data_IF_971426152237
#
_entry.id   IF_971426152237
#
_cell.length_a   1.000
_cell.length_b   1.000
_cell.length_c   1.000
_cell.angle_alpha   90.00
_cell.angle_beta   90.00
_cell.angle_gamma   90.00
#
_symmetry.space_group_name_H-M   'P 1'
#
loop_
_entity.id
_entity.type
_entity.pdbx_description
1 polymer ?
#
# COMPACT_ATOMS: atom_id res chain seq x y z
N UNK A 1 -12.21 -2.07 -12.23
CA UNK A 1 -10.29 -1.93 -12.69
C UNK A 1 -9.90 -0.50 -13.60
N UNK A 2 -11.14 0.38 -13.74
CA UNK A 2 -10.95 1.56 -14.10
C UNK A 2 -10.43 2.76 -13.75
N UNK A 3 -11.23 2.72 -12.11
CA UNK A 3 -11.04 3.76 -10.96
C UNK A 3 -10.07 4.38 -10.57
N UNK A 4 -9.15 3.37 -10.07
CA UNK A 4 -7.73 3.26 -9.58
C UNK A 4 -6.93 4.00 -10.58
N UNK A 5 -7.26 3.86 -11.91
CA UNK A 5 -5.91 4.96 -12.70
C UNK A 5 -6.40 6.03 -12.77
N UNK A 6 -7.16 6.28 -12.69
CA UNK A 6 -7.51 8.42 -12.36
C UNK A 6 -6.95 8.88 -11.34
N UNK A 7 -7.36 8.78 -9.80
CA UNK A 7 -6.62 8.53 -8.68
C UNK A 7 -5.13 8.47 -8.64
N UNK A 8 -4.37 7.37 -9.05
CA UNK A 8 -2.91 7.51 -9.46
C UNK A 8 -2.20 8.46 -10.41
N UNK A 9 -3.24 8.81 -11.37
CA UNK A 9 -3.02 9.51 -12.28
C UNK A 9 -2.60 11.42 -12.37
N UNK A 10 -3.59 11.46 -11.24
CA UNK A 10 -3.88 13.07 -10.68
C UNK A 10 -2.83 13.02 -9.40
N UNK A 11 -2.58 11.52 -8.51
CA UNK A 11 -1.11 11.56 -7.78
C UNK A 11 -0.31 11.76 -8.52
N UNK A 12 0.12 11.37 -9.45
CA UNK A 12 1.72 11.25 -10.43
C UNK A 12 2.14 12.42 -11.37
N UNK A 13 0.87 12.95 -11.53
CA UNK A 13 0.79 14.41 -12.38
C UNK A 13 0.68 15.70 -11.49
N UNK A 14 0.26 15.30 -9.81
CA UNK A 14 0.49 16.26 -9.20
C UNK A 14 1.02 17.55 -8.94
N UNK A 15 2.31 17.66 -9.37
CA UNK A 15 3.35 18.71 -9.44
C UNK A 15 3.00 19.23 -10.41
N UNK A 16 3.20 18.54 -11.82
CA UNK A 16 3.20 18.99 -12.65
C UNK A 16 1.92 20.39 -13.05
N UNK A 17 0.71 19.64 -12.13
CA UNK A 17 -0.94 20.50 -12.26
C UNK A 17 -0.59 21.66 -11.03
N UNK A 18 -0.23 21.40 -10.05
CA UNK A 18 0.18 22.93 -9.11
C UNK A 18 1.24 23.70 -9.91
N UNK A 19 2.46 22.97 -10.39
CA UNK A 19 3.19 24.04 -11.11
C UNK A 19 2.74 24.88 -12.29
N UNK A 20 1.67 24.00 -13.07
CA UNK A 20 1.59 24.94 -14.33
C UNK A 20 0.19 26.03 -13.57
N UNK A 21 -0.76 25.49 -12.55
CA UNK A 21 -1.35 26.75 -11.93
C UNK A 21 -0.49 27.58 -11.18
N UNK A 22 0.15 27.64 -10.71
CA UNK A 22 1.31 28.56 -10.01
C UNK A 22 1.86 29.47 -11.26
N UNK A 23 1.76 28.93 -11.93
CA UNK A 23 2.29 29.47 -13.63
C UNK A 23 1.50 30.49 -13.96
N UNK A 24 0.23 30.00 -14.44
CA UNK A 24 -0.91 30.29 -14.59
C UNK A 24 -1.30 31.67 -14.12
N UNK A 25 -1.08 31.54 -12.83
CA UNK A 25 -1.32 32.90 -11.32
C UNK A 25 -0.88 33.74 -11.74
N UNK A 26 0.75 33.55 -12.04
CA UNK A 26 1.76 34.63 -12.22
C UNK A 26 1.91 35.24 -13.38
N UNK A 27 1.08 34.31 -14.39
CA UNK A 27 0.93 35.41 -15.95
C UNK A 27 -0.55 36.39 -15.85
N UNK A 28 -1.49 35.36 -14.84
CA UNK A 28 -2.43 36.32 -14.93
C UNK A 28 -2.28 37.10 -13.84
N UNK A 29 -1.71 37.61 -12.75
CA UNK A 29 -1.44 38.71 -11.65
C UNK A 29 -0.29 39.75 -12.44
N UNK A 30 0.71 39.44 -13.54
CA UNK A 30 1.34 40.09 -14.14
C UNK A 30 0.48 41.18 -15.14
N UNK A 31 -0.22 40.22 -16.20
CA UNK A 31 -1.48 40.56 -16.97
C UNK A 31 -1.97 41.73 -16.15
N UNK A 32 -2.83 41.51 -15.15
CA UNK A 32 -3.62 42.41 -14.44
C UNK A 32 -2.50 43.37 -14.06
N UNK A 33 -1.28 43.11 -13.51
CA UNK A 33 -0.84 44.72 -13.38
C UNK A 33 -0.13 45.47 -14.43
N UNK A 34 -0.10 45.03 -15.04
CA UNK A 34 0.19 45.59 -16.54
C UNK A 34 -0.95 46.44 -17.23
N UNK A 35 -2.13 45.84 -17.26
CA UNK A 35 -3.27 46.25 -17.41
C UNK A 35 -4.10 47.63 -16.59
N UNK A 36 -3.83 47.45 -15.30
CA UNK A 36 -3.90 48.74 -14.38
C UNK A 36 -3.06 49.60 -14.36
N UNK A 37 -1.47 49.62 -14.50
CA UNK A 37 -0.87 50.12 -14.98
C UNK A 37 -0.69 51.07 -15.76
N UNK A 38 -1.39 50.90 -17.01
CA UNK A 38 -1.64 51.55 -18.17
C UNK A 38 -3.18 52.13 -18.43
N UNK A 39 -3.69 52.05 -16.94
CA UNK A 39 -5.42 53.17 -16.56
C UNK A 39 -6.32 52.34 -17.11
N UNK A 40 -5.94 50.66 -17.71
CA UNK A 40 -7.29 50.05 -18.50
C UNK A 40 -6.76 49.91 -19.58
N UNK A 41 -5.97 50.79 -20.68
CA UNK A 41 -5.99 51.56 -22.26
C UNK A 41 -6.00 50.28 -22.92
N UNK A 42 -5.42 49.39 -22.20
CA UNK A 42 -5.05 47.90 -22.78
C UNK A 42 -6.75 46.90 -23.29
N UNK A 43 -6.67 46.56 -22.05
CA UNK A 43 -7.66 45.17 -21.98
C UNK A 43 -9.19 46.02 -21.51
N UNK A 44 -9.69 47.24 -22.04
CA UNK A 44 -10.83 48.30 -21.98
C UNK A 44 -12.23 47.18 -21.42
N UNK A 45 -12.15 46.10 -21.44
CA UNK A 45 -13.44 45.11 -21.37
C UNK A 45 -13.52 44.73 -19.90
N UNK A 46 -12.09 45.06 -19.13
CA UNK A 46 -12.44 44.16 -17.70
C UNK A 46 -11.83 45.16 -16.13
N UNK A 47 -12.92 45.03 -15.92
CA UNK A 47 -13.16 46.09 -14.57
C UNK A 47 -11.95 45.68 -13.42
N UNK A 48 -11.55 46.40 -12.60
CA UNK A 48 -10.71 45.76 -11.69
C UNK A 48 -11.21 44.21 -10.65
N UNK A 49 -12.36 44.36 -10.16
CA UNK A 49 -13.26 43.42 -9.61
C UNK A 49 -13.04 42.19 -9.95
N UNK A 50 -13.10 41.93 -11.48
CA UNK A 50 -12.76 41.23 -12.16
C UNK A 50 -11.79 40.10 -12.07
N UNK A 51 -10.87 41.23 -12.42
CA UNK A 51 -9.50 40.45 -11.76
C UNK A 51 -9.23 40.38 -10.47
N UNK A 52 -9.57 40.69 -9.66
CA UNK A 52 -9.77 40.42 -7.84
C UNK A 52 -10.35 38.69 -8.15
N UNK A 53 -11.35 38.44 -8.37
CA UNK A 53 -12.08 37.43 -8.40
C UNK A 53 -11.55 36.39 -9.44
N UNK A 54 -10.73 36.48 -9.91
CA UNK A 54 -10.01 35.55 -11.23
C UNK A 54 -8.62 35.00 -10.17
N UNK A 55 -8.27 36.36 -9.57
CA UNK A 55 -7.37 35.71 -8.83
C UNK A 55 -7.65 35.06 -7.93
N UNK A 56 -8.27 35.48 -7.00
CA UNK A 56 -9.10 34.68 -5.75
C UNK A 56 -9.87 33.42 -5.90
N UNK A 57 -10.46 33.19 -7.14
CA UNK A 57 -10.19 31.38 -7.24
C UNK A 57 -9.81 31.19 -8.15
N UNK A 58 -8.63 31.28 -8.24
CA UNK A 58 -7.45 30.22 -8.76
C UNK A 58 -6.70 30.09 -7.59
N UNK A 59 -6.43 31.07 -7.08
CA UNK A 59 -5.84 30.41 -4.97
C UNK A 59 -6.41 29.88 -4.54
N UNK A 60 -7.88 29.85 -4.75
CA UNK A 60 -8.72 29.09 -3.60
C UNK A 60 -8.63 27.36 -4.58
N UNK A 61 -8.33 27.78 -5.61
CA UNK A 61 -8.10 26.15 -6.76
C UNK A 61 -6.71 25.93 -6.30
N UNK A 62 -5.91 26.73 -6.30
CA UNK A 62 -4.40 26.19 -5.96
C UNK A 62 -4.54 25.32 -4.44
N UNK A 63 -5.39 26.15 -3.47
CA UNK A 63 -5.02 25.86 -2.22
C UNK A 63 -5.97 24.53 -1.65
N UNK A 64 -7.17 24.32 -2.46
CA UNK A 64 -7.80 23.26 -2.85
C UNK A 64 -7.05 21.44 -2.78
N UNK A 65 -6.13 21.90 -3.89
CA UNK A 65 -5.02 20.92 -4.59
C UNK A 65 -3.78 20.61 -3.56
N UNK A 66 -3.37 22.09 -3.32
CA UNK A 66 -2.54 21.35 -2.08
C UNK A 66 -3.01 20.97 -0.80
N UNK A 67 -4.28 21.32 -0.16
CA UNK A 67 -4.52 20.47 0.82
C UNK A 67 -5.47 19.30 0.40
N UNK A 68 -5.69 18.77 -0.54
CA UNK A 68 -5.89 17.44 -0.93
C UNK A 68 -4.47 16.77 -1.09
N UNK A 69 -3.97 17.12 -1.51
CA UNK A 69 -2.26 16.26 -1.24
C UNK A 69 -1.71 16.07 0.08
N UNK A 70 -2.05 17.12 1.22
CA UNK A 70 -1.64 16.95 2.12
C UNK A 70 -1.89 16.01 2.92
N UNK A 71 -3.62 16.00 2.75
CA UNK A 71 -4.16 15.31 3.35
C UNK A 71 -4.54 13.34 2.64
N UNK A 72 -3.58 13.06 1.74
CA UNK A 72 -3.82 12.02 1.11
C UNK A 72 -2.37 11.30 1.47
N UNK A 73 -1.38 12.29 1.67
CA UNK A 73 0.43 11.75 2.03
C UNK A 73 -0.20 11.50 3.96
N UNK A 74 -0.92 12.41 4.87
CA UNK A 74 -1.02 11.72 5.96
C UNK A 74 -1.48 10.60 6.03
N UNK A 75 -3.00 10.66 5.26
CA UNK A 75 -3.45 9.20 5.22
C UNK A 75 -2.42 7.80 4.97
N UNK A 76 -1.60 8.12 4.15
CA UNK A 76 -0.99 7.28 3.49
C UNK A 76 0.02 6.93 4.57
N UNK A 77 0.54 7.80 5.41
CA UNK A 77 1.60 7.76 6.26
C UNK A 77 1.26 7.25 7.62
N UNK A 78 -0.31 7.36 8.17
CA UNK A 78 -1.00 6.58 8.83
C UNK A 78 -0.99 5.33 8.99
N UNK A 79 -1.54 4.65 7.81
CA UNK A 79 -1.55 3.51 6.90
C UNK A 79 -0.80 2.81 7.44
N UNK A 80 0.43 3.15 6.72
CA UNK A 80 1.96 2.59 6.59
C UNK A 80 2.29 2.25 7.82
N UNK A 81 1.96 3.11 8.41
CA UNK A 81 2.55 3.12 10.49
C UNK A 81 1.94 2.24 10.82
N UNK A 82 0.23 2.20 10.34
CA UNK A 82 -0.47 1.37 10.96
C UNK A 82 0.23 -0.42 10.90
N UNK A 83 -0.13 -0.14 9.52
CA UNK A 83 0.50 -1.80 8.80
C UNK A 83 2.10 -2.25 9.34
N UNK A 84 2.96 -1.42 9.22
CA UNK A 84 4.47 -1.53 9.68
C UNK A 84 4.67 -2.17 11.13
N UNK A 85 3.71 -1.50 12.08
CA UNK A 85 3.62 -1.87 13.90
C UNK A 85 2.62 -3.52 13.60
N UNK A 86 2.32 -3.51 12.75
CA UNK A 86 1.45 -4.97 12.94
C UNK A 86 2.30 -5.84 11.84
N UNK A 87 3.12 -6.00 11.25
CA UNK A 87 3.84 -6.56 10.56
C UNK A 87 5.37 -6.68 11.64
N UNK A 88 5.75 -6.13 12.25
CA UNK A 88 7.16 -5.96 13.44
C UNK A 88 6.07 -7.17 14.29
N UNK A 89 5.39 -6.65 14.47
CA UNK A 89 4.54 -8.10 15.94
C UNK A 89 4.57 -9.17 15.10
N UNK A 90 4.27 -9.29 13.80
CA UNK A 90 4.10 -10.96 13.00
C UNK A 90 5.38 -11.12 12.68
N UNK A 91 6.20 -10.42 12.18
CA UNK A 91 7.63 -10.88 11.39
C UNK A 91 8.93 -11.79 12.53
N UNK A 92 8.27 -11.70 13.77
CA UNK A 92 9.03 -12.79 14.82
C UNK A 92 8.75 -13.89 14.55
N UNK A 93 7.65 -14.10 14.46
CA UNK A 93 6.39 -15.49 14.58
C UNK A 93 6.82 -15.85 13.58
N UNK A 94 6.57 -14.83 11.93
CA UNK A 94 6.83 -15.69 11.14
C UNK A 94 7.92 -16.04 10.40
N UNK A 95 9.18 -15.71 10.92
CA UNK A 95 10.23 -16.04 10.65
C UNK A 95 10.72 -17.34 11.18
N UNK A 96 10.02 -17.38 12.65
CA UNK A 96 10.22 -18.75 13.52
C UNK A 96 9.56 -19.66 12.76
N UNK A 97 8.27 -19.73 11.77
CA UNK A 97 7.64 -20.89 11.56
C UNK A 97 8.47 -21.20 9.97
N UNK A 98 8.47 -19.89 9.31
CA UNK A 98 9.62 -20.58 7.85
C UNK A 98 10.39 -20.98 7.95
N UNK A 99 11.29 -20.97 9.33
CA UNK A 99 12.32 -21.34 9.67
C UNK A 99 12.01 -23.01 10.01
N UNK A 100 11.31 -22.87 10.93
CA UNK A 100 10.71 -24.50 11.51
C UNK A 100 10.37 -25.48 10.01
N UNK A 101 9.65 -24.65 9.42
CA UNK A 101 9.01 -25.75 8.55
C UNK A 101 10.06 -25.61 7.39
N UNK A 102 10.92 -25.21 6.80
CA UNK A 102 12.13 -25.05 5.90
C UNK A 102 13.14 -26.21 6.71
N UNK A 103 13.43 -26.57 7.82
CA UNK A 103 14.44 -27.27 8.49
C UNK A 103 13.65 -28.38 8.81
N UNK A 104 12.38 -28.41 8.98
CA UNK A 104 11.45 -30.08 8.72
C UNK A 104 11.42 -30.67 7.41
N UNK A 105 11.49 -29.77 5.95
CA UNK A 105 11.59 -30.38 5.09
C UNK A 105 12.75 -31.11 4.46
N UNK A 106 13.63 -30.75 5.44
CA UNK A 106 15.11 -31.54 5.22
C UNK A 106 15.01 -32.37 6.29
N UNK A 107 14.51 -32.78 6.95
CA UNK A 107 14.52 -33.76 7.55
C UNK A 107 13.62 -35.16 7.94
N UNK A 108 12.30 -35.15 6.91
CA UNK A 108 11.41 -36.17 6.54
C UNK A 108 11.71 -36.96 5.47
N UNK A 109 12.03 -38.09 5.82
CA UNK A 109 12.18 -39.70 5.24
C UNK A 109 11.45 -40.35 5.98
N UNK A 110 9.96 -40.11 6.91
CA UNK A 110 9.53 -40.96 7.83
C UNK A 110 8.05 -40.37 7.86
N UNK A 111 6.98 -40.86 8.17
CA UNK A 111 5.63 -41.04 7.71
C UNK A 111 5.05 -39.84 8.86
N UNK A 112 4.81 -38.64 8.50
CA UNK A 112 4.30 -37.61 9.25
C UNK A 112 3.01 -37.46 10.60
N UNK A 113 3.21 -37.25 12.04
CA UNK A 113 2.31 -37.03 13.04
C UNK A 113 2.85 -35.61 13.44
N UNK A 114 2.45 -34.54 12.45
CA UNK A 114 2.45 -32.88 13.00
C UNK A 114 3.94 -32.21 12.59
N UNK A 115 4.05 -31.26 11.71
CA UNK A 115 5.39 -30.71 11.33
C UNK A 115 5.58 -29.62 11.48
N UNK A 116 5.67 -29.59 13.35
CA UNK A 116 5.93 -28.39 14.51
C UNK A 116 6.85 -28.67 15.46
N UNK A 117 7.57 -29.69 15.32
CA UNK A 117 8.10 -30.20 16.85
C UNK A 117 8.95 -30.10 17.06
N UNK A 118 10.10 -29.30 16.37
CA UNK A 118 11.61 -29.40 16.97
C UNK A 118 12.07 -27.51 16.94
N UNK A 119 11.89 -26.46 17.86
CA UNK A 119 12.85 -25.53 18.25
C UNK A 119 13.39 -25.16 19.46
N UNK A 120 14.41 -24.64 18.53
CA UNK A 120 15.78 -24.46 19.93
C UNK A 120 15.89 -23.31 20.61
N UNK A 121 17.09 -23.37 21.72
CA UNK A 121 17.20 -22.49 22.96
C UNK A 121 17.33 -20.85 23.08
N UNK A 122 16.78 -20.42 21.94
CA UNK A 122 17.20 -18.68 21.80
C UNK A 122 15.57 -18.17 21.66
N UNK A 123 14.39 -19.26 21.60
CA UNK A 123 12.76 -18.43 21.17
C UNK A 123 12.45 -17.32 22.67
N UNK A 124 12.30 -16.64 23.01
CA UNK A 124 11.41 -16.05 23.74
C UNK A 124 10.42 -17.05 24.53
N UNK A 125 10.03 -17.19 25.69
CA UNK A 125 8.50 -18.10 26.64
C UNK A 125 7.61 -17.95 25.65
N UNK A 126 7.31 -16.06 25.27
CA UNK A 126 6.17 -15.60 24.73
C UNK A 126 6.09 -16.48 23.54
N UNK A 127 7.11 -16.17 22.68
CA UNK A 127 6.95 -16.91 20.96
C UNK A 127 6.84 -18.67 21.10
N UNK A 128 7.61 -19.28 22.63
CA UNK A 128 7.02 -20.87 22.61
C UNK A 128 5.52 -21.17 23.05
N UNK A 129 5.07 -20.08 23.80
CA UNK A 129 3.96 -20.59 24.31
C UNK A 129 2.98 -20.31 23.20
N UNK A 130 3.44 -19.01 22.22
CA UNK A 130 2.22 -19.32 20.96
C UNK A 130 2.09 -20.13 19.70
N UNK A 131 3.29 -21.06 19.80
CA UNK A 131 4.38 -21.49 18.86
C UNK A 131 4.16 -23.40 18.99
N UNK A 132 3.45 -23.40 20.16
CA UNK A 132 3.51 -25.32 20.46
C UNK A 132 2.15 -25.58 20.19
N UNK A 133 1.32 -24.91 20.32
CA UNK A 133 -0.35 -24.89 19.80
C UNK A 133 -0.85 -24.67 18.31
N UNK A 134 -1.01 -25.47 17.46
CA UNK A 134 -1.14 -25.51 15.74
C UNK A 134 -2.10 -24.40 15.96
N UNK A 135 -3.55 -24.52 16.35
CA UNK A 135 -4.47 -23.00 16.65
C UNK A 135 -3.52 -22.07 16.49
N UNK A 136 -2.38 -21.59 17.10
CA UNK A 136 -1.55 -20.34 17.04
C UNK A 136 -0.87 -20.43 16.57
N UNK A 137 -0.55 -21.14 15.39
CA UNK A 137 0.41 -20.62 14.15
C UNK A 137 -0.84 -20.16 13.48
N UNK A 138 -1.59 -21.44 13.24
CA UNK A 138 -3.02 -20.77 12.19
C UNK A 138 -2.97 -19.35 12.58
N UNK A 139 -3.28 -18.62 14.00
CA UNK A 139 -3.74 -17.60 14.09
C UNK A 139 -2.87 -16.45 14.00
N UNK A 140 -1.80 -16.71 13.41
CA UNK A 140 -0.72 -15.92 12.65
C UNK A 140 -0.43 -15.41 11.34
N UNK A 141 -0.59 -17.07 10.71
CA UNK A 141 -1.10 -17.15 9.33
C UNK A 141 -2.22 -16.40 8.65
N UNK A 142 -3.01 -16.67 9.53
CA UNK A 142 -4.71 -15.83 9.33
C UNK A 142 -4.46 -14.47 9.52
N UNK A 143 -3.34 -14.01 10.76
CA UNK A 143 -3.28 -12.58 11.06
C UNK A 143 -2.48 -11.67 10.13
N UNK A 144 -1.79 -12.54 9.36
CA UNK A 144 -0.77 -12.04 8.40
C UNK A 144 -1.50 -12.03 7.10
N UNK A 145 -2.57 -13.45 6.43
CA UNK A 145 -2.98 -13.00 5.60
C UNK A 145 -4.60 -11.77 5.27
N UNK A 146 -4.50 -11.65 6.34
CA UNK A 146 -5.66 -10.39 7.17
C UNK A 146 -4.86 -9.46 6.75
N UNK A 147 -3.78 -9.17 7.24
CA UNK A 147 -2.98 -7.62 7.34
C UNK A 147 -2.44 -7.68 5.71
N UNK A 148 -2.27 -8.79 4.76
CA UNK A 148 -2.50 -8.66 3.43
C UNK A 148 -3.49 -8.22 2.55
N UNK A 149 -4.84 -8.91 3.01
CA UNK A 149 -5.87 -8.39 2.31
C UNK A 149 -5.70 -6.31 2.67
N UNK A 150 -5.95 -6.44 4.07
CA UNK A 150 -6.37 -4.89 4.42
C UNK A 150 -5.28 -4.03 3.56
N UNK A 151 -3.87 -4.30 3.23
CA UNK A 151 -2.81 -3.65 2.65
C UNK A 151 -3.36 -3.27 0.85
N UNK A 152 -3.59 -4.67 0.81
CA UNK A 152 -4.20 -4.93 -0.91
C UNK A 152 -5.30 -3.86 -1.27
N UNK A 153 -6.17 -3.74 -0.16
CA UNK A 153 -7.28 -2.90 0.04
C UNK A 153 -7.33 -1.59 -0.24
N UNK A 154 -6.17 -1.25 0.76
CA UNK A 154 -6.05 0.48 1.01
C UNK A 154 -4.75 0.97 -0.43
N UNK A 155 -3.83 -0.36 -1.19
CA UNK A 155 -3.49 -0.18 -2.60
C UNK A 155 -4.75 0.26 -3.88
N UNK A 156 -6.02 -0.61 -3.53
CA UNK A 156 -7.06 -0.41 -4.70
C UNK A 156 -7.75 0.69 -4.56
N UNK A 157 -7.73 1.22 -2.90
CA UNK A 157 -8.53 2.46 -3.48
C UNK A 157 -7.70 3.48 -3.36
N UNK A 158 -6.22 3.17 -3.61
CA UNK A 158 -5.48 4.98 -3.98
C UNK A 158 -4.67 5.34 -3.13
N UNK A 159 -4.46 4.65 -1.35
CA UNK A 159 -3.79 5.16 -0.57
C UNK A 159 -2.36 5.02 -0.78
N UNK A 160 -2.35 3.88 -1.89
CA UNK A 160 -0.64 3.54 -1.28
C UNK A 160 -0.17 3.14 -2.55
N UNK A 161 0.99 3.93 -2.79
CA UNK A 161 1.63 4.07 -4.12
C UNK A 161 1.97 3.05 -4.84
N UNK A 162 1.80 2.42 -6.15
CA UNK A 162 2.05 1.71 -6.74
C UNK A 162 3.94 1.00 -6.48
N UNK A 163 4.87 2.08 -6.20
CA UNK A 163 5.79 1.66 -6.23
C UNK A 163 6.41 0.98 -4.75
N UNK A 164 5.83 1.21 -3.62
CA UNK A 164 5.69 0.77 -2.24
C UNK A 164 4.91 0.05 -2.60
N UNK A 165 3.39 -0.67 -3.34
CA UNK A 165 3.11 -1.53 -3.28
C UNK A 165 3.82 -3.03 -3.65
N UNK A 166 4.78 -2.70 -4.67
CA UNK A 166 5.81 -3.30 -5.41
C UNK A 166 6.87 -3.98 -4.19
N UNK A 167 7.41 -2.97 -3.45
CA UNK A 167 8.41 -3.90 -2.47
C UNK A 167 7.72 -4.61 -1.26
N UNK A 168 6.34 -4.18 -0.93
CA UNK A 168 5.49 -4.99 0.12
C UNK A 168 5.15 -6.30 -0.59
N UNK A 169 5.19 -6.66 -1.95
CA UNK A 169 4.92 -7.71 -2.73
C UNK A 169 6.11 -8.92 -2.57
N UNK A 170 7.15 -8.05 -2.49
CA UNK A 170 8.48 -8.26 -2.69
C UNK A 170 8.72 -9.25 -1.48
N UNK A 171 8.25 -8.53 -0.23
CA UNK A 171 8.43 -8.97 0.97
C UNK A 171 7.50 -10.49 1.28
N UNK A 172 6.39 -10.28 0.89
CA UNK A 172 5.15 -11.57 0.95
C UNK A 172 5.71 -12.63 0.33
N UNK A 173 6.79 -12.49 -0.67
CA UNK A 173 7.58 -13.59 -1.59
C UNK A 173 7.95 -14.47 -1.18
N UNK A 174 8.78 -13.48 0.20
CA UNK A 174 9.90 -14.39 0.96
C UNK A 174 8.68 -15.24 1.79
N UNK A 175 7.41 -15.38 2.00
CA UNK A 175 6.82 -16.64 3.15
C UNK A 175 5.91 -17.39 1.95
N UNK A 176 5.71 -16.72 0.54
CA UNK A 176 4.52 -17.62 -0.27
C UNK A 176 5.68 -18.74 -1.20
N UNK A 177 7.19 -18.62 -0.98
CA UNK A 177 8.04 -19.57 -1.50
C UNK A 177 8.18 -20.50 -0.33
N UNK A 178 7.78 -20.58 1.12
CA UNK A 178 7.28 -21.53 1.62
C UNK A 178 6.11 -22.79 1.27
N UNK A 179 6.49 -24.11 1.00
CA UNK A 179 5.40 -24.52 0.39
C UNK A 179 4.44 -24.94 1.30
N UNK A 180 4.67 -25.22 2.78
CA UNK A 180 3.52 -25.66 3.67
C UNK A 180 2.93 -24.47 3.79
N UNK A 181 3.56 -23.01 3.87
CA UNK A 181 2.76 -21.61 4.01
C UNK A 181 1.64 -21.57 3.21
N UNK A 182 2.41 -21.64 1.95
CA UNK A 182 1.66 -21.67 0.79
C UNK A 182 0.43 -22.37 0.45
N UNK A 183 0.18 -23.67 0.87
CA UNK A 183 -0.94 -24.45 0.85
C UNK A 183 -1.77 -24.35 1.83
N UNK A 184 -1.67 -23.96 3.33
CA UNK A 184 -1.77 -23.19 4.12
C UNK A 184 -2.98 -22.28 3.49
N UNK A 185 -2.21 -21.07 2.94
CA UNK A 185 -2.78 -19.50 2.63
C UNK A 185 -4.03 -19.97 1.25
N UNK A 186 -3.22 -21.15 0.69
CA UNK A 186 -4.40 -21.27 -0.94
C UNK A 186 -5.67 -21.93 0.01
N UNK A 187 -5.81 -23.02 0.98
CA UNK A 187 -6.94 -23.40 1.91
C UNK A 187 -7.25 -22.54 2.48
N UNK A 188 -7.26 -21.41 2.88
CA UNK A 188 -7.36 -20.09 3.34
C UNK A 188 -8.33 -19.12 2.77
N UNK A 189 -7.77 -19.01 1.47
CA UNK A 189 -7.93 -18.00 0.50
C UNK A 189 -9.38 -18.60 -0.06
N UNK A 190 -9.33 -20.19 0.33
CA UNK A 190 -10.84 -20.56 -0.83
C UNK A 190 -11.83 -20.11 0.54
N UNK A 191 -11.64 -19.49 1.68
CA UNK A 191 -12.63 -18.94 2.19
C UNK A 191 -13.36 -17.29 1.65
N UNK A 192 -14.31 -16.90 1.72
CA UNK A 192 -14.97 -15.66 1.03
C UNK A 192 -14.59 -14.93 1.45
N UNK A 193 -13.71 -14.65 2.51
CA UNK A 193 -13.31 -13.65 3.25
C UNK A 193 -12.68 -12.71 2.42
N UNK A 194 -12.26 -12.69 1.89
CA UNK A 194 -10.73 -12.38 0.76
C UNK A 194 -10.64 -11.58 -0.34
N UNK A 195 -11.87 -11.42 -0.60
CA UNK A 195 -12.48 -10.57 -1.87
C UNK A 195 -10.96 -10.54 -2.90
N UNK A 196 -11.22 -9.15 -3.56
CA UNK A 196 -10.08 -9.33 -4.29
C UNK A 196 -8.75 -9.32 -4.41
N UNK A 197 -8.18 -9.48 -2.84
CA UNK A 197 -7.15 -10.14 -2.46
C UNK A 197 -6.39 -11.26 -3.01
N UNK A 198 -8.12 -12.71 -3.06
CA UNK A 198 -7.57 -13.56 -3.29
C UNK A 198 -7.63 -13.94 -4.85
N UNK A 199 -7.67 -13.24 -5.82
CA UNK A 199 -7.21 -13.41 -7.41
C UNK A 199 -5.80 -13.12 -7.66
N UNK A 200 -5.54 -11.98 -6.80
CA UNK A 200 -4.21 -11.81 -6.60
C UNK A 200 -2.91 -12.16 -6.16
N UNK A 201 -3.67 -13.25 -5.02
CA UNK A 201 -2.72 -13.94 -4.37
C UNK A 201 -2.41 -15.05 -4.74
N UNK A 202 -3.58 -15.85 -5.61
CA UNK A 202 -3.53 -17.54 -6.36
C UNK A 202 -2.92 -16.90 -7.22
N UNK A 203 -2.82 -15.79 -8.31
CA UNK A 203 -2.16 -15.16 -9.32
C UNK A 203 -0.26 -15.42 -8.80
N UNK A 204 0.18 -14.76 -7.89
CA UNK A 204 1.08 -14.72 -7.43
C UNK A 204 1.89 -16.45 -6.96
N UNK A 205 0.76 -17.27 -6.72
CA UNK A 205 1.35 -18.59 -6.05
C UNK A 205 1.74 -19.36 -7.30
N UNK A 206 0.56 -19.34 -8.74
CA UNK A 206 0.99 -20.15 -9.49
C UNK A 206 2.01 -19.53 -10.34
N UNK A 207 2.91 -18.76 -10.18
CA UNK A 207 3.80 -17.65 -10.70
C UNK A 207 5.27 -18.66 -9.89
N UNK A 208 4.96 -18.37 -8.86
CA UNK A 208 6.28 -19.07 -7.81
C UNK A 208 6.47 -20.85 -7.75
N UNK A 209 5.25 -21.76 -8.04
CA UNK A 209 5.14 -22.55 -8.44
C UNK A 209 5.79 -23.24 -10.24
N UNK A 210 5.44 -21.85 -11.36
CA UNK A 210 6.09 -22.10 -12.21
C UNK A 210 7.31 -22.09 -12.57
N UNK A 211 8.10 -21.37 -11.77
CA UNK A 211 9.42 -20.85 -12.02
C UNK A 211 10.30 -21.94 -10.76
N UNK A 212 9.73 -22.69 -9.86
CA UNK A 212 10.08 -23.97 -9.26
C UNK A 212 10.24 -25.21 -10.21
N UNK A 213 9.06 -25.55 -11.07
CA UNK A 213 8.61 -26.65 -11.88
C UNK A 213 10.02 -26.81 -13.23
#
# INVERSE_FOLDING_TARGET
MKHYRIKYWLYKQDQWIISTLVILLTVITTVALIDVSRNGEWIKVIEFRVWVAIIVGLITLLFAFMRQKHNDMSVFFQLFEKFNNRYDELNSYLNAINKITSDNDLLEQQPREHPFKVVGDHMNEKLRERLFNKNAVENVLDDYLNLCAEEHLAYINGYIPPNIMKYWYNGMEVFFKNENMREYFKEELDSDSYYEFKDFAIEKFDKIEANEA
#
